data_IF_881012664369
#
_entry.id   IF_881012664369
#
_cell.length_a   1.000
_cell.length_b   1.000
_cell.length_c   1.000
_cell.angle_alpha   90.00
_cell.angle_beta   90.00
_cell.angle_gamma   90.00
#
_symmetry.space_group_name_H-M   'P 1'
#
loop_
_entity.id
_entity.type
_entity.pdbx_description
1 polymer ?
#
# COMPACT_ATOMS: atom_id res chain seq x y z
N UNK A 1 -8.93 -16.02 14.46
CA UNK A 1 -10.09 -16.72 15.69
C UNK A 1 -9.52 -16.57 16.95
N UNK A 2 -9.90 -16.46 17.85
CA UNK A 2 -9.65 -16.34 18.95
C UNK A 2 -10.55 -17.19 19.98
N UNK A 3 -10.12 -17.99 20.70
CA UNK A 3 -10.89 -18.75 21.41
C UNK A 3 -10.08 -18.32 23.13
N UNK A 4 -11.68 -18.25 24.30
CA UNK A 4 -11.35 -17.62 25.14
C UNK A 4 -12.25 -18.64 26.26
N UNK A 5 -11.62 -19.01 27.11
CA UNK A 5 -12.92 -19.79 28.30
C UNK A 5 -12.33 -19.48 29.55
N UNK A 6 -14.05 -19.26 30.20
CA UNK A 6 -14.16 -19.05 31.73
C UNK A 6 -13.73 -20.17 32.60
N UNK A 7 -13.04 -20.08 33.33
CA UNK A 7 -12.64 -21.56 34.37
C UNK A 7 -13.17 -20.91 35.69
N UNK A 8 -14.00 -19.62 35.99
CA UNK A 8 -14.04 -19.19 37.09
C UNK A 8 -15.74 -20.16 37.36
N UNK A 9 -16.05 -19.26 38.45
CA UNK A 9 -17.40 -19.72 38.91
C UNK A 9 -18.68 -18.85 38.83
N UNK A 10 -18.13 -17.44 38.46
CA UNK A 10 -19.41 -16.25 38.08
C UNK A 10 -19.13 -16.18 36.18
N UNK A 11 -19.85 -15.75 35.92
CA UNK A 11 -19.88 -14.48 34.61
C UNK A 11 -18.91 -14.33 34.81
N UNK A 12 -18.18 -13.63 33.38
CA UNK A 12 -17.47 -12.95 33.55
C UNK A 12 -17.75 -11.81 32.12
N UNK A 13 -17.41 -10.52 32.26
CA UNK A 13 -18.17 -9.12 31.09
C UNK A 13 -16.06 -9.11 30.63
N UNK A 14 -15.76 -8.73 29.37
CA UNK A 14 -14.44 -8.84 29.21
C UNK A 14 -14.54 -7.98 28.18
N UNK A 15 -13.43 -6.96 27.95
CA UNK A 15 -13.41 -6.50 26.60
C UNK A 15 -11.72 -6.87 26.31
N UNK A 16 -11.21 -6.21 25.18
CA UNK A 16 -10.07 -5.93 24.78
C UNK A 16 -9.73 -5.33 23.89
N UNK A 17 -8.46 -5.28 23.30
CA UNK A 17 -8.02 -4.10 22.49
C UNK A 17 -6.75 -4.60 22.09
N UNK A 18 -6.19 -4.16 20.85
CA UNK A 18 -5.39 -4.99 19.95
C UNK A 18 -4.41 -3.89 19.32
N UNK A 19 -3.22 -4.20 19.15
CA UNK A 19 -2.05 -3.75 18.45
C UNK A 19 -1.80 -3.79 17.32
N UNK A 20 -1.27 -3.45 16.32
CA UNK A 20 -1.01 -3.99 14.85
C UNK A 20 0.74 -3.50 14.66
N UNK A 21 1.54 -4.74 14.51
CA UNK A 21 2.76 -4.59 14.09
C UNK A 21 3.14 -4.61 12.81
N UNK A 22 3.54 -3.62 12.21
CA UNK A 22 3.82 -3.56 10.86
C UNK A 22 5.34 -3.76 10.52
N UNK A 23 5.71 -4.60 9.45
CA UNK A 23 7.14 -4.76 9.29
C UNK A 23 7.34 -3.93 8.01
N UNK A 24 8.38 -3.17 7.74
CA UNK A 24 8.65 -2.35 6.22
C UNK A 24 9.96 -2.59 6.22
N UNK A 25 10.53 -2.93 5.26
CA UNK A 25 11.76 -3.38 4.61
C UNK A 25 12.31 -2.08 3.78
N UNK A 26 13.46 -1.40 4.24
CA UNK A 26 14.69 -0.21 3.38
C UNK A 26 14.81 -0.54 2.37
N UNK A 27 15.08 0.34 1.72
CA UNK A 27 15.72 0.11 0.25
C UNK A 27 17.24 -1.11 0.78
N UNK A 28 17.95 -0.51 1.65
CA UNK A 28 18.81 -1.40 2.04
C UNK A 28 18.73 -2.80 2.61
N UNK A 29 17.83 -3.35 2.81
CA UNK A 29 16.98 -4.28 3.36
C UNK A 29 17.26 -4.53 4.68
N UNK A 30 17.11 -3.75 5.74
CA UNK A 30 16.95 -3.44 7.21
C UNK A 30 14.74 -3.65 6.67
N UNK A 31 15.12 -4.21 8.07
CA UNK A 31 13.46 -4.26 8.59
C UNK A 31 13.30 -3.40 9.97
N UNK A 32 12.47 -2.72 9.64
CA UNK A 32 11.71 -1.57 10.79
C UNK A 32 10.06 -1.64 11.00
N UNK A 33 9.98 -2.32 12.61
CA UNK A 33 9.05 -2.59 12.60
C UNK A 33 8.51 -1.30 13.33
N UNK A 34 6.88 -0.79 12.97
CA UNK A 34 5.85 0.09 13.77
C UNK A 34 4.69 -0.54 14.28
N UNK A 35 4.82 -0.11 15.28
CA UNK A 35 3.55 -0.44 16.03
C UNK A 35 2.40 0.78 16.16
N UNK A 36 1.64 0.33 16.11
CA UNK A 36 0.16 1.40 16.52
C UNK A 36 -1.51 0.49 16.60
N UNK A 37 -1.76 1.80 17.39
CA UNK A 37 -3.79 0.84 17.80
C UNK A 37 -3.91 0.38 16.52
N UNK A 38 -4.42 -1.11 16.42
CA UNK A 38 -5.00 -1.46 15.27
C UNK A 38 -6.77 -0.88 15.19
N UNK A 39 -6.75 -0.58 14.18
CA UNK A 39 -8.64 -0.28 13.53
C UNK A 39 -9.52 -2.00 13.63
N UNK A 40 -9.91 -1.98 14.94
CA UNK A 40 -10.84 -2.89 14.98
C UNK A 40 -12.24 -2.78 15.26
N UNK A 41 -12.75 -1.52 14.85
CA UNK A 41 -14.12 -1.06 14.39
C UNK A 41 -14.12 -0.56 16.04
N UNK A 42 -13.84 -0.04 17.13
CA UNK A 42 -14.23 -0.12 18.25
C UNK A 42 -13.44 -0.67 19.31
N UNK A 43 -14.24 -1.04 21.03
CA UNK A 43 -14.31 -1.47 21.86
C UNK A 43 -14.53 -3.18 21.27
N UNK A 44 -14.06 -4.57 21.11
CA UNK A 44 -14.26 -5.61 21.10
C UNK A 44 -14.85 -6.38 22.61
N UNK A 45 -15.63 -7.01 23.10
CA UNK A 45 -15.78 -7.76 24.24
C UNK A 45 -17.05 -8.69 24.05
N UNK A 46 -17.80 -9.06 25.42
CA UNK A 46 -18.53 -10.45 25.49
C UNK A 46 -18.45 -10.48 26.78
N UNK A 47 -19.52 -11.15 27.45
CA UNK A 47 -20.42 -12.11 28.15
C UNK A 47 -19.71 -13.37 28.30
N UNK A 48 -19.21 -14.04 28.92
CA UNK A 48 -18.72 -15.77 28.70
C UNK A 48 -19.34 -15.69 30.26
N UNK A 49 -19.84 -17.06 29.90
CA UNK A 49 -20.81 -18.08 31.55
C UNK A 49 -19.60 -18.84 32.35
N UNK A 50 -19.85 -18.81 33.53
CA UNK A 50 -18.60 -20.02 34.24
C UNK A 50 -18.78 -20.84 33.62
N UNK A 51 -17.75 -21.24 33.46
CA UNK A 51 -17.00 -23.05 33.03
C UNK A 51 -17.72 -22.70 31.25
N UNK A 52 -17.52 -22.12 30.75
CA UNK A 52 -18.09 -21.75 28.96
C UNK A 52 -16.97 -21.67 28.65
N UNK A 53 -16.78 -21.83 27.22
CA UNK A 53 -15.64 -20.72 26.41
C UNK A 53 -16.26 -20.37 24.93
N UNK A 54 -16.00 -19.03 24.27
CA UNK A 54 -16.25 -18.87 23.65
C UNK A 54 -15.51 -18.40 22.48
N UNK A 55 -15.84 -18.18 21.12
CA UNK A 55 -14.67 -17.80 20.03
C UNK A 55 -15.40 -16.40 19.67
N UNK A 56 -14.64 -15.94 19.41
CA UNK A 56 -14.57 -14.03 19.00
C UNK A 56 -13.79 -14.32 17.86
N UNK A 57 -14.70 -13.64 16.74
CA UNK A 57 -14.48 -13.23 15.23
C UNK A 57 -14.68 -11.77 15.23
N UNK A 58 -13.67 -10.86 14.89
CA UNK A 58 -13.56 -9.77 14.55
C UNK A 58 -12.71 -9.45 13.29
N UNK A 59 -13.51 -8.41 12.29
CA UNK A 59 -12.78 -7.43 11.15
C UNK A 59 -11.30 -6.58 12.08
N UNK A 60 -10.44 -6.56 11.12
CA UNK A 60 -9.17 -5.47 11.74
C UNK A 60 -8.85 -4.87 9.96
N UNK A 61 -8.67 -3.62 10.12
CA UNK A 61 -8.03 -2.97 9.39
C UNK A 61 -6.31 -2.61 9.34
N UNK A 62 -5.42 -3.07 8.25
CA UNK A 62 -4.37 -2.59 8.00
C UNK A 62 -4.21 -0.72 7.96
N UNK A 63 -3.13 -0.15 8.67
CA UNK A 63 -3.09 0.95 8.26
C UNK A 63 -1.89 1.60 6.74
N UNK A 64 -1.18 0.41 6.78
CA UNK A 64 -0.19 0.53 5.93
C UNK A 64 0.21 -1.05 5.04
N UNK A 65 0.46 -0.77 3.79
CA UNK A 65 1.10 -1.92 2.95
C UNK A 65 1.89 -2.61 3.25
N UNK A 66 2.30 -3.89 3.42
CA UNK A 66 3.37 -4.47 4.44
C UNK A 66 3.10 -5.76 4.99
N UNK A 67 3.84 -6.57 5.47
CA UNK A 67 3.59 -7.50 6.35
C UNK A 67 3.24 -7.06 7.86
N UNK A 68 2.20 -6.97 8.31
CA UNK A 68 1.29 -6.96 9.78
C UNK A 68 0.84 -8.01 10.32
N UNK A 69 1.07 -8.06 11.62
CA UNK A 69 0.03 -8.73 12.95
C UNK A 69 -0.17 -8.04 13.43
N UNK A 70 -0.99 -8.73 14.17
CA UNK A 70 -2.54 -8.17 15.24
C UNK A 70 -1.89 -8.68 16.58
N UNK A 71 -1.39 -8.21 17.55
CA UNK A 71 -1.80 -8.64 18.73
C UNK A 71 -2.73 -7.86 19.90
N UNK A 72 -3.48 -8.69 20.62
CA UNK A 72 -4.47 -8.44 21.23
C UNK A 72 -4.38 -8.93 22.96
N UNK A 73 -4.84 -7.82 23.44
CA UNK A 73 -4.73 -7.99 24.98
C UNK A 73 -6.65 -7.74 25.41
N UNK A 74 -6.53 -8.53 26.69
CA UNK A 74 -7.74 -8.39 27.50
C UNK A 74 -7.63 -6.99 28.51
N UNK A 75 -8.48 -6.65 28.65
CA UNK A 75 -8.85 -5.35 29.78
C UNK A 75 -9.56 -5.76 30.31
N UNK A 76 -8.75 -5.93 31.43
CA UNK A 76 -9.26 -6.30 32.66
C UNK A 76 -10.07 -4.88 33.31
N UNK A 77 -10.91 -4.70 34.00
CA UNK A 77 -11.34 -3.54 34.87
C UNK A 77 -10.38 -2.90 36.11
N UNK A 78 -9.62 -1.97 36.75
CA UNK A 78 -8.28 -1.44 36.55
C UNK A 78 -8.48 -1.51 38.22
N UNK A 79 -9.32 -2.27 38.48
CA UNK A 79 -9.24 -2.46 40.32
C UNK A 79 -9.12 -3.96 40.79
N UNK A 80 -7.99 -4.70 39.21
CA UNK A 80 -7.68 -6.16 40.09
C UNK A 80 -6.12 -5.22 40.33
N UNK A 81 -6.24 -6.08 41.60
CA UNK A 81 -4.27 -5.96 42.40
C UNK A 81 -3.14 -6.65 41.03
N UNK A 82 -3.63 -7.47 40.91
CA UNK A 82 -2.77 -8.50 40.38
C UNK A 82 -3.17 -9.25 38.46
N UNK A 83 -2.56 -8.98 37.48
CA UNK A 83 -2.32 -8.60 36.13
C UNK A 83 -2.22 -10.00 35.58
N UNK A 84 -2.23 -11.21 36.29
CA UNK A 84 -2.44 -12.27 36.08
C UNK A 84 -3.48 -13.48 37.06
N UNK A 85 -4.40 -12.81 37.71
CA UNK A 85 -5.66 -13.57 38.19
C UNK A 85 -6.61 -13.89 37.22
N UNK A 86 -6.54 -13.28 35.80
CA UNK A 86 -7.80 -13.51 34.78
C UNK A 86 -6.90 -14.83 33.94
N UNK A 87 -5.41 -14.93 34.01
CA UNK A 87 -5.07 -15.47 32.52
C UNK A 87 -4.48 -14.85 31.76
N UNK A 88 -5.20 -13.61 31.52
CA UNK A 88 -5.09 -12.75 30.38
C UNK A 88 -3.72 -12.18 29.90
N UNK A 89 -3.29 -13.46 28.58
CA UNK A 89 -2.13 -13.30 28.24
C UNK A 89 -2.59 -11.92 26.95
N UNK A 90 -1.10 -12.30 26.27
CA UNK A 90 -1.91 -11.58 25.05
C UNK A 90 -1.57 -12.84 24.04
N UNK A 91 -2.08 -12.61 22.89
CA UNK A 91 -2.65 -13.52 21.54
C UNK A 91 -2.25 -12.50 20.22
N UNK A 92 -1.56 -13.37 19.41
CA UNK A 92 -0.52 -12.83 18.59
C UNK A 92 -1.11 -13.50 17.21
N UNK A 93 -1.65 -12.87 16.19
CA UNK A 93 -1.93 -13.47 15.23
C UNK A 93 -0.80 -13.88 14.22
N UNK A 94 -0.97 -14.64 13.21
CA UNK A 94 -0.10 -14.82 12.39
C UNK A 94 0.31 -13.54 11.29
N UNK A 95 1.15 -13.31 10.52
CA UNK A 95 1.56 -12.72 9.59
C UNK A 95 1.01 -12.09 8.10
N UNK A 96 0.10 -11.34 8.11
CA UNK A 96 -0.69 -10.80 7.09
C UNK A 96 0.19 -10.37 6.30
N UNK A 97 -0.87 -10.13 4.66
CA UNK A 97 -0.49 -8.76 4.01
C UNK A 97 -0.85 -7.86 3.44
N UNK A 98 -1.10 -6.75 3.47
CA UNK A 98 -1.27 -5.87 3.14
C UNK A 98 -0.86 -5.13 1.62
N UNK A 99 -2.09 -5.26 1.27
CA UNK A 99 -1.49 -4.10 -0.53
C UNK A 99 -2.28 -3.13 -0.96
N UNK A 100 -1.47 -2.16 -1.44
CA UNK A 100 -2.10 -1.12 -1.64
C UNK A 100 -3.10 -1.39 -3.27
N UNK A 101 -4.49 -0.79 -2.94
CA UNK A 101 -4.84 -1.04 -4.54
C UNK A 101 -4.19 -0.15 -5.64
N UNK A 102 -3.76 -0.93 -6.90
CA UNK A 102 -3.50 -0.68 -8.16
C UNK A 102 -4.36 0.57 -8.28
N UNK A 103 -4.15 1.70 -8.29
CA UNK A 103 -5.07 2.82 -9.37
C UNK A 103 -4.77 2.26 -10.52
N UNK A 104 -5.95 1.97 -10.94
CA UNK A 104 -6.16 1.46 -12.24
C UNK A 104 -7.02 2.95 -13.10
N UNK A 105 -6.87 3.52 -12.66
CA UNK A 105 -7.59 5.19 -13.10
C UNK A 105 -6.19 6.41 -13.31
N UNK A 106 -5.19 5.45 -12.53
CA UNK A 106 -3.82 6.14 -13.31
C UNK A 106 -3.74 5.90 -14.76
N UNK A 107 -3.43 7.02 -15.77
CA UNK A 107 -3.00 6.44 -17.20
C UNK A 107 -2.26 5.73 -17.28
N UNK A 108 -2.11 4.82 -17.70
CA UNK A 108 -0.89 4.22 -18.14
C UNK A 108 0.00 5.24 -18.68
N UNK A 109 1.55 5.27 -17.92
CA UNK A 109 2.72 6.17 -18.46
C UNK A 109 3.54 5.65 -18.78
N UNK A 110 3.43 4.34 -19.49
CA UNK A 110 3.84 3.49 -20.95
C UNK A 110 3.63 4.23 -22.03
N UNK A 111 2.34 4.11 -22.30
CA UNK A 111 1.49 4.92 -23.55
C UNK A 111 1.33 6.20 -23.68
N UNK A 112 1.76 6.56 -22.83
CA UNK A 112 2.08 8.55 -22.61
C UNK A 112 3.03 8.72 -22.80
N UNK A 113 4.06 7.99 -22.12
CA UNK A 113 5.53 8.50 -22.86
C UNK A 113 5.56 7.83 -24.20
N UNK A 114 5.28 6.91 -24.42
CA UNK A 114 5.49 6.07 -26.01
C UNK A 114 4.84 7.03 -27.11
N UNK A 115 3.49 7.71 -26.78
CA UNK A 115 3.30 9.17 -27.62
C UNK A 115 3.91 9.95 -27.66
N UNK A 116 4.50 10.34 -26.87
CA UNK A 116 5.58 11.89 -26.59
C UNK A 116 6.42 11.20 -27.76
N UNK A 117 7.49 10.28 -27.31
CA UNK A 117 8.52 9.97 -28.24
C UNK A 117 8.07 9.79 -29.87
N UNK A 118 6.97 9.40 -30.38
CA UNK A 118 6.78 9.31 -31.30
C UNK A 118 5.75 11.08 -32.11
N UNK A 119 5.83 11.71 -30.99
CA UNK A 119 5.57 13.08 -31.48
C UNK A 119 6.53 14.15 -31.56
N UNK A 120 7.63 13.48 -31.04
CA UNK A 120 9.17 14.26 -31.10
C UNK A 120 9.18 13.85 -32.56
N UNK A 121 9.27 12.60 -32.75
CA UNK A 121 9.98 11.97 -33.71
C UNK A 121 9.44 12.50 -35.22
N UNK A 122 7.88 12.45 -35.18
CA UNK A 122 7.18 12.77 -36.48
C UNK A 122 7.37 14.65 -36.66
N UNK A 123 7.63 15.36 -35.97
CA UNK A 123 7.70 16.89 -35.77
C UNK A 123 9.38 17.13 -36.37
N UNK A 124 10.24 15.92 -35.47
CA UNK A 124 11.85 16.37 -36.13
C UNK A 124 12.12 15.72 -36.87
N UNK A 125 11.25 14.43 -37.80
CA UNK A 125 11.33 14.38 -39.38
C UNK A 125 10.51 15.53 -40.04
N UNK A 126 9.83 16.26 -39.76
CA UNK A 126 8.64 17.18 -40.29
C UNK A 126 10.08 18.40 -40.36
N UNK A 127 10.57 18.97 -39.48
CA UNK A 127 11.58 20.13 -40.07
C UNK A 127 12.69 19.41 -40.53
N UNK A 128 13.11 18.52 -40.33
CA UNK A 128 14.41 18.04 -41.42
C UNK A 128 14.04 18.33 -42.81
N UNK A 129 13.00 17.55 -43.04
CA UNK A 129 11.92 17.65 -44.38
C UNK A 129 12.56 19.12 -45.17
N UNK A 130 11.77 19.70 -44.19
CA UNK A 130 11.50 21.07 -44.53
C UNK A 130 12.79 22.28 -44.67
N UNK A 131 13.67 22.08 -43.89
CA UNK A 131 15.04 22.07 -44.08
C UNK A 131 15.65 21.77 -45.41
N UNK A 132 15.51 20.27 -45.69
CA UNK A 132 16.06 20.12 -46.89
C UNK A 132 15.71 19.89 -48.21
N UNK A 133 14.18 20.20 -48.12
CA UNK A 133 13.59 20.95 -49.03
C UNK A 133 14.27 22.45 -49.56
N UNK A 134 14.24 23.38 -48.68
CA UNK A 134 15.09 25.17 -48.58
C UNK A 134 16.76 24.73 -49.46
N UNK A 135 17.44 23.75 -48.74
CA UNK A 135 18.45 23.64 -48.98
C UNK A 135 18.51 23.44 -50.82
N UNK A 136 17.88 22.31 -51.37
CA UNK A 136 17.86 21.85 -52.79
C UNK A 136 17.31 23.10 -53.92
N UNK A 137 15.76 23.79 -53.29
CA UNK A 137 15.64 24.80 -54.05
C UNK A 137 16.93 26.00 -53.97
N UNK A 138 17.13 26.28 -53.09
CA UNK A 138 18.55 27.60 -52.95
C UNK A 138 19.55 26.70 -53.90
N UNK A 139 19.68 25.34 -53.97
CA UNK A 139 20.72 24.71 -55.12
C UNK A 139 20.58 24.39 -56.47
N UNK A 140 19.12 24.27 -56.28
CA UNK A 140 19.05 24.42 -58.13
C UNK A 140 18.52 26.16 -58.25
N UNK A 141 18.07 26.60 -57.73
CA UNK A 141 17.93 28.01 -58.41
C UNK A 141 19.49 29.01 -58.30
N UNK A 142 20.71 28.40 -57.85
CA UNK A 142 21.92 28.86 -58.32
C UNK A 142 22.60 28.37 -59.43
N UNK A 143 22.39 26.88 -59.50
CA UNK A 143 22.78 26.15 -60.37
C UNK A 143 22.56 26.83 -61.76
N UNK A 144 20.86 26.79 -61.90
CA UNK A 144 20.16 27.74 -63.41
C UNK A 144 20.71 28.92 -63.66
N UNK A 145 20.90 29.85 -62.88
CA UNK A 145 21.42 31.16 -63.04
C UNK A 145 22.60 30.93 -64.01
N UNK A 146 23.78 30.14 -63.18
CA UNK A 146 24.99 29.74 -64.02
C UNK A 146 24.71 29.20 -65.14
N UNK A 147 23.81 28.51 -65.65
CA UNK A 147 23.89 28.16 -67.05
C UNK A 147 23.26 29.30 -67.92
N UNK A 148 22.85 30.26 -67.45
CA UNK A 148 22.06 31.30 -68.57
C UNK A 148 23.45 32.56 -69.03
N UNK A 149 24.43 32.43 -67.99
CA UNK A 149 25.50 33.20 -68.36
C UNK A 149 26.79 32.43 -69.59
N UNK A 150 25.83 31.09 -69.77
CA UNK A 150 27.12 30.39 -70.88
C UNK A 150 26.38 30.15 -72.41
N UNK A 151 25.36 30.68 -72.58
CA UNK A 151 24.67 30.53 -73.69
C UNK A 151 24.82 31.91 -74.99
#
# INVERSE_FOLDING_TARGET
>A
HARMANRGTASALLYFTCDTTVASIDEDGNVTETVAAADIGGYQGGRIEAGESVEMQFGWRGSEAGQASLTCRILTPTQLVDENAFGGGSMTTGVMTWTEPVDEDSLPMLPLLAALVVAMVIAGASMLRRASDAIVETEEEILSYSRDEDA
#
